data_IF_310033396458
#
_entry.id   IF_310033396458
#
_cell.length_a   1.000
_cell.length_b   1.000
_cell.length_c   1.000
_cell.angle_alpha   90.00
_cell.angle_beta   90.00
_cell.angle_gamma   90.00
#
_symmetry.space_group_name_H-M   'P 1'
#
loop_
_entity.id
_entity.type
_entity.pdbx_description
1 polymer ?
#
# COMPACT_ATOMS: atom_id res chain seq x y z
N UNK A 1 3.60 17.21 15.47
CA UNK A 1 3.03 17.75 13.45
C UNK A 1 1.86 18.10 13.86
N UNK A 2 1.23 18.68 13.81
CA UNK A 2 -0.42 18.82 13.47
C UNK A 2 -1.26 18.05 12.69
N UNK A 3 -2.83 17.78 12.73
CA UNK A 3 -3.50 17.12 11.95
C UNK A 3 -3.26 17.34 10.30
N UNK A 4 -3.39 18.83 10.19
CA UNK A 4 -3.29 19.31 8.90
C UNK A 4 -2.06 18.18 8.18
N UNK A 5 -1.39 17.74 8.39
CA UNK A 5 -0.37 17.09 7.95
C UNK A 5 -1.14 15.41 7.45
N UNK A 6 -1.47 15.11 8.38
CA UNK A 6 -2.58 13.74 7.32
C UNK A 6 -3.56 13.90 6.61
N UNK A 7 -4.32 15.47 7.18
CA UNK A 7 -5.22 15.88 5.98
C UNK A 7 -4.68 15.62 4.39
N UNK A 8 -3.99 16.66 4.10
CA UNK A 8 -2.86 16.60 3.22
C UNK A 8 -2.61 15.47 2.60
N UNK A 9 -2.02 14.79 3.28
CA UNK A 9 -1.27 13.28 3.31
C UNK A 9 -2.48 12.35 2.43
N UNK A 10 -3.88 12.33 2.88
CA UNK A 10 -5.24 11.78 2.69
C UNK A 10 -5.46 12.58 0.96
N UNK A 11 -5.85 14.13 0.77
CA UNK A 11 -6.30 14.40 -0.17
C UNK A 11 -4.91 14.14 -1.40
N UNK A 12 -3.69 14.44 -0.88
CA UNK A 12 -3.08 14.14 -2.14
C UNK A 12 -2.85 12.99 -2.94
N UNK A 13 -2.89 11.44 -1.45
CA UNK A 13 -3.00 10.32 -1.95
C UNK A 13 -4.11 10.08 -2.69
N UNK A 14 -5.26 10.63 -2.27
CA UNK A 14 -6.74 10.76 -3.06
C UNK A 14 -6.81 11.02 -4.81
N UNK A 15 -5.82 11.62 -4.63
CA UNK A 15 -5.79 12.49 -6.05
C UNK A 15 -4.64 11.67 -7.10
N UNK A 16 -3.66 11.00 -6.06
CA UNK A 16 -2.84 10.43 -7.07
C UNK A 16 -3.73 8.82 -7.50
N UNK A 17 -4.35 8.51 -6.86
CA UNK A 17 -5.30 7.07 -6.91
C UNK A 17 -6.43 7.17 -7.64
N UNK A 18 -6.70 8.37 -7.53
CA UNK A 18 -7.59 8.65 -8.83
C UNK A 18 -7.11 8.74 -10.16
N UNK A 19 -6.21 9.40 -9.93
CA UNK A 19 -5.42 9.88 -11.38
C UNK A 19 -4.75 8.62 -12.04
N UNK A 20 -4.39 7.75 -10.97
CA UNK A 20 -4.07 6.25 -11.77
C UNK A 20 -5.16 5.19 -11.99
N UNK A 21 -6.29 5.44 -11.04
CA UNK A 21 -7.21 4.47 -12.03
C UNK A 21 -7.64 4.74 -13.29
N UNK A 22 -7.55 6.50 -13.19
CA UNK A 22 -7.82 6.68 -14.59
C UNK A 22 -7.49 6.22 -15.08
N UNK A 23 -6.01 6.34 -15.55
CA UNK A 23 -5.12 6.08 -17.04
C UNK A 23 -5.45 4.27 -16.68
N UNK A 24 -5.73 3.67 -15.67
CA UNK A 24 -5.97 2.60 -16.09
C UNK A 24 -7.41 2.04 -16.37
N UNK A 25 -8.36 3.38 -16.08
CA UNK A 25 -9.50 2.91 -16.67
C UNK A 25 -9.74 3.19 -18.28
N UNK A 26 -8.97 4.45 -18.49
CA UNK A 26 -9.34 4.22 -20.11
C UNK A 26 -8.79 3.49 -20.83
N UNK A 27 -7.37 2.22 -20.48
CA UNK A 27 -7.31 1.28 -21.34
C UNK A 27 -8.36 -0.20 -20.77
N UNK A 28 -8.93 -0.28 -19.44
CA UNK A 28 -9.18 -1.20 -19.15
C UNK A 28 -11.12 -1.24 -18.58
N UNK A 29 -11.01 -0.04 -18.65
CA UNK A 29 -12.47 0.30 -18.35
C UNK A 29 -13.05 -0.21 -17.01
N UNK A 30 -14.10 -0.94 -16.80
CA UNK A 30 -15.06 -0.80 -15.88
C UNK A 30 -14.36 -2.43 -15.22
N UNK A 31 -13.22 -3.29 -15.43
CA UNK A 31 -12.82 -4.19 -14.80
C UNK A 31 -11.75 -3.46 -13.57
N UNK A 32 -10.92 -2.04 -13.80
CA UNK A 32 -10.13 -1.09 -13.06
C UNK A 32 -11.13 -0.96 -12.14
N UNK A 33 -12.56 -1.20 -11.77
CA UNK A 33 -13.60 -1.26 -10.64
C UNK A 33 -13.32 -2.46 -9.73
N UNK A 34 -13.99 -3.52 -10.44
CA UNK A 34 -13.46 -4.72 -9.59
C UNK A 34 -12.10 -4.97 -8.72
N UNK A 35 -11.02 -4.33 -9.31
CA UNK A 35 -9.83 -4.88 -8.89
C UNK A 35 -9.69 -3.55 -7.61
N UNK A 36 -9.98 -2.17 -7.83
CA UNK A 36 -9.86 -1.38 -6.98
C UNK A 36 -10.97 -1.91 -5.68
N UNK A 37 -12.11 -2.35 -5.65
CA UNK A 37 -12.97 -3.32 -4.49
C UNK A 37 -11.72 -4.46 -3.60
N UNK A 38 -11.27 -5.48 -4.76
CA UNK A 38 -10.70 -6.17 -4.04
C UNK A 38 -9.09 -5.62 -3.22
N UNK A 39 -8.27 -4.24 -4.00
CA UNK A 39 -7.55 -3.69 -3.31
C UNK A 39 -7.96 -2.94 -1.86
N UNK A 40 -9.19 -2.25 -1.68
CA UNK A 40 -9.67 -2.19 -0.66
C UNK A 40 -10.20 -2.89 -0.08
N UNK A 41 -10.84 -4.09 -0.16
CA UNK A 41 -11.08 -5.04 0.64
C UNK A 41 -9.59 -5.64 1.05
N UNK A 42 -8.80 -6.02 0.91
CA UNK A 42 -7.55 -6.83 1.30
C UNK A 42 -6.66 -5.84 1.74
N UNK A 43 -6.41 -4.60 1.14
CA UNK A 43 -5.74 -3.58 2.05
C UNK A 43 -6.19 -3.06 3.82
N UNK A 44 -8.14 -3.07 3.56
CA UNK A 44 -8.66 -2.72 4.33
C UNK A 44 -8.65 -3.48 5.89
N UNK A 45 -8.96 -4.73 5.22
CA UNK A 45 -8.80 -6.20 5.81
C UNK A 45 -7.40 -6.50 6.94
N UNK A 46 -6.04 -6.51 6.06
CA UNK A 46 -5.22 -6.83 6.51
C UNK A 46 -4.60 -5.67 7.41
N UNK A 47 -4.60 -4.65 7.02
CA UNK A 47 -4.55 -3.48 7.71
C UNK A 47 -5.00 -3.56 9.26
N UNK A 48 -6.17 -3.29 9.58
CA UNK A 48 -7.28 -3.66 10.47
C UNK A 48 -6.58 -4.92 11.11
N UNK A 49 -6.57 -5.83 10.44
CA UNK A 49 -5.90 -7.30 11.30
C UNK A 49 -4.70 -6.80 11.58
N UNK A 50 -3.81 -6.68 11.45
CA UNK A 50 -2.14 -6.70 11.13
C UNK A 50 -2.53 -5.48 12.44
N UNK A 51 -2.63 -4.40 12.04
CA UNK A 51 -3.01 -3.22 13.47
C UNK A 51 -3.39 -3.95 14.74
N UNK A 52 -4.51 -4.74 14.66
CA UNK A 52 -5.24 -4.89 15.53
C UNK A 52 -4.38 -6.23 16.25
N UNK A 53 -3.88 -6.84 16.01
CA UNK A 53 -2.46 -7.85 16.08
C UNK A 53 -1.08 -7.22 17.33
N UNK A 54 -1.22 -5.63 16.71
CA UNK A 54 -0.42 -4.89 17.78
C UNK A 54 0.97 -5.07 17.10
N UNK A 55 1.22 -5.62 15.79
CA UNK A 55 2.34 -5.34 14.83
C UNK A 55 2.91 -4.35 14.29
N UNK A 56 1.71 -2.98 14.38
CA UNK A 56 2.37 -1.71 13.97
C UNK A 56 0.82 -0.93 14.76
N UNK A 57 1.89 0.35 15.35
CA UNK A 57 0.61 1.17 15.88
C UNK A 57 0.70 2.66 15.05
N UNK A 58 -0.31 2.97 14.27
CA UNK A 58 -0.47 4.49 13.78
C UNK A 58 -0.42 5.10 15.14
N UNK A 59 0.34 6.68 15.19
CA UNK A 59 0.66 7.13 16.26
C UNK A 59 -0.28 8.19 16.49
N UNK A 60 -0.74 9.22 17.37
CA UNK A 60 -1.67 9.70 17.92
C UNK A 60 -2.91 10.30 17.05
N UNK A 61 -3.74 10.02 16.64
CA UNK A 61 -4.59 10.93 15.89
C UNK A 61 -4.60 12.31 16.01
N UNK A 62 -3.41 12.56 16.05
CA UNK A 62 -3.17 13.98 15.97
C UNK A 62 -1.95 14.51 14.64
N UNK A 63 -1.74 13.48 14.38
CA UNK A 63 -0.93 13.59 13.18
C UNK A 63 -1.10 12.62 11.62
N UNK A 64 -1.96 11.61 12.07
CA UNK A 64 -2.34 10.87 10.81
C UNK A 64 -3.77 11.25 10.51
N UNK A 65 -4.42 12.92 10.95
CA UNK A 65 -6.14 12.82 10.56
C UNK A 65 -7.14 11.86 10.85
N UNK A 66 -7.51 11.61 9.58
CA UNK A 66 -8.97 11.06 9.73
C UNK A 66 -8.87 9.53 9.82
N UNK A 67 -9.10 8.58 10.71
CA UNK A 67 -9.09 7.14 10.96
C UNK A 67 -10.53 6.38 9.88
N UNK A 68 -10.59 5.31 9.56
CA UNK A 68 -11.45 4.55 9.59
C UNK A 68 -11.27 3.22 10.51
N UNK A 69 -11.97 2.80 11.68
CA UNK A 69 -11.35 1.86 12.54
C UNK A 69 -10.07 2.57 13.45
N UNK A 70 -8.99 1.60 12.88
CA UNK A 70 -7.63 1.48 13.36
C UNK A 70 -6.85 2.08 12.52
N UNK A 71 -7.34 2.62 11.53
CA UNK A 71 -6.16 2.52 10.16
C UNK A 71 -6.86 4.00 9.55
N UNK A 72 -5.45 4.80 9.38
CA UNK A 72 -5.54 6.12 8.43
C UNK A 72 -6.13 6.21 7.42
N UNK A 73 -7.55 6.96 7.24
CA UNK A 73 -8.31 7.29 5.83
C UNK A 73 -7.13 7.37 4.61
N UNK A 74 -5.70 7.76 4.89
CA UNK A 74 -5.04 7.65 3.76
C UNK A 74 -3.94 6.69 3.28
N UNK A 75 -4.82 5.62 4.25
CA UNK A 75 -3.62 3.92 3.49
C UNK A 75 -4.40 2.85 2.67
N UNK A 76 -5.72 3.03 2.69
CA UNK A 76 -6.53 2.65 1.85
C UNK A 76 -5.98 3.19 0.12
N UNK A 77 -6.22 4.16 0.48
CA UNK A 77 -5.74 5.06 -1.19
C UNK A 77 -4.00 4.99 -1.37
N UNK A 78 -3.45 5.18 -0.21
CA UNK A 78 -1.98 4.23 -0.88
C UNK A 78 -1.73 3.26 -1.45
N UNK A 79 -2.69 2.10 -0.99
CA UNK A 79 -2.36 1.01 -1.54
C UNK A 79 -3.15 0.85 -2.62
N UNK A 80 -4.13 1.57 -3.35
CA UNK A 80 -4.40 1.68 -5.03
C UNK A 80 -3.33 2.32 -5.88
N UNK A 81 -3.28 3.26 -5.04
CA UNK A 81 -1.94 4.44 -5.86
C UNK A 81 -0.75 3.39 -6.16
N UNK A 82 -0.47 2.71 -4.77
CA UNK A 82 1.23 2.16 -5.22
C UNK A 82 0.89 0.79 -5.97
N UNK A 83 -0.35 -0.11 -6.15
CA UNK A 83 -1.02 -1.39 -6.81
C UNK A 83 -0.88 -0.62 -8.44
N UNK A 84 -1.69 0.38 -8.53
CA UNK A 84 -1.87 0.81 -9.99
C UNK A 84 -1.11 1.49 -10.35
N UNK A 85 -0.35 2.66 -9.72
CA UNK A 85 0.58 3.86 -10.27
C UNK A 85 2.23 2.34 -10.63
N UNK A 86 2.52 1.76 -9.56
CA UNK A 86 3.56 0.67 -10.23
C UNK A 86 3.21 0.40 -11.30
N UNK A 87 2.57 -0.60 -12.02
CA UNK A 87 1.73 -0.81 -13.28
C UNK A 87 1.96 0.01 -14.39
N UNK A 88 0.94 1.13 -14.23
CA UNK A 88 1.04 2.46 -15.03
C UNK A 88 2.27 2.58 -15.28
N UNK A 89 3.46 3.07 -14.34
CA UNK A 89 4.31 3.34 -14.92
C UNK A 89 5.59 2.11 -15.40
N UNK A 90 5.12 1.08 -15.22
CA UNK A 90 5.36 -0.32 -16.46
C UNK A 90 5.28 -0.24 -17.38
N UNK A 91 4.04 0.27 -17.41
CA UNK A 91 3.56 0.43 -18.55
C UNK A 91 3.89 1.76 -19.21
N UNK A 92 4.07 2.29 -18.90
CA UNK A 92 4.55 3.89 -19.58
C UNK A 92 5.98 3.65 -20.09
N UNK A 93 7.09 2.55 -19.38
CA UNK A 93 8.22 2.31 -20.16
C UNK A 93 8.13 1.58 -20.84
N UNK A 94 6.95 0.93 -21.27
CA UNK A 94 7.42 0.43 -22.76
C UNK A 94 7.00 -0.92 -22.57
N UNK A 95 6.65 -1.63 -21.11
CA UNK A 95 7.09 -2.92 -20.48
C UNK A 95 5.68 -4.22 -21.39
N UNK A 96 5.85 -5.14 -22.32
CA UNK A 96 4.44 -5.66 -22.36
C UNK A 96 3.80 -6.40 -21.24
N UNK A 97 2.52 -6.41 -21.48
CA UNK A 97 1.65 -6.40 -20.09
C UNK A 97 2.23 -7.49 -19.11
N UNK A 98 2.76 -8.70 -19.18
CA UNK A 98 3.20 -9.78 -18.67
C UNK A 98 3.91 -9.63 -17.76
N UNK A 99 5.20 -8.83 -18.26
CA UNK A 99 6.28 -8.40 -17.80
C UNK A 99 6.01 -6.64 -16.76
N UNK A 100 5.85 -5.91 -17.35
CA UNK A 100 4.85 -4.72 -16.25
C UNK A 100 4.77 -5.23 -15.14
N UNK A 101 3.19 -5.84 -15.41
CA UNK A 101 3.07 -6.80 -13.61
C UNK A 101 4.02 -7.52 -12.82
N UNK A 102 4.89 -7.62 -12.97
CA UNK A 102 5.93 -8.36 -12.40
C UNK A 102 6.75 -7.79 -12.12
N UNK A 103 7.09 -6.51 -12.92
CA UNK A 103 8.14 -5.26 -12.38
C UNK A 103 7.42 -4.27 -11.66
N UNK A 104 5.60 -4.64 -11.58
CA UNK A 104 4.90 -3.50 -10.17
C UNK A 104 5.57 -3.87 -8.91
N UNK A 105 5.04 -5.40 -9.05
CA UNK A 105 5.82 -5.99 -7.51
C UNK A 105 6.83 -5.63 -7.20
N UNK A 106 8.19 -5.33 -7.84
CA UNK A 106 9.44 -5.14 -7.62
C UNK A 106 9.24 -3.76 -7.29
N UNK A 107 8.61 -2.70 -8.10
CA UNK A 107 8.91 -1.22 -8.05
C UNK A 107 7.52 -0.97 -6.60
N UNK A 108 6.48 -1.87 -6.17
CA UNK A 108 5.95 -1.90 -4.75
C UNK A 108 7.29 -2.04 -3.29
N UNK A 109 7.78 -2.96 -3.66
CA UNK A 109 8.53 -2.89 -2.75
C UNK A 109 9.59 -2.10 -2.71
N UNK A 110 9.75 -1.67 -3.89
CA UNK A 110 10.99 -0.75 -3.19
C UNK A 110 10.75 0.46 -2.96
N UNK A 111 9.58 1.14 -3.83
CA UNK A 111 8.51 2.48 -2.91
C UNK A 111 8.34 1.68 -1.35
N UNK A 112 7.98 1.04 -1.08
CA UNK A 112 8.06 1.01 0.38
C UNK A 112 8.63 0.43 0.96
N UNK A 113 9.95 0.07 0.25
CA UNK A 113 11.47 0.26 1.66
C UNK A 113 12.08 1.80 1.26
N UNK A 114 12.06 2.43 -0.15
CA UNK A 114 12.87 3.32 -0.20
C UNK A 114 12.14 4.83 0.23
N UNK A 115 10.49 4.76 0.20
CA UNK A 115 9.65 5.87 0.38
C UNK A 115 8.77 6.26 1.45
N UNK A 116 7.91 4.76 1.27
CA UNK A 116 6.76 5.20 2.24
C UNK A 116 7.24 4.69 3.83
N UNK A 117 8.27 3.65 4.08
CA UNK A 117 9.18 3.11 5.42
C UNK A 117 9.57 4.27 5.89
N UNK A 118 10.66 4.67 4.86
CA UNK A 118 11.89 5.54 5.30
C UNK A 118 10.94 7.05 5.08
N UNK A 119 9.97 7.93 4.86
CA UNK A 119 9.43 8.81 4.88
C UNK A 119 8.74 9.11 5.98
N UNK A 120 7.37 7.91 5.59
CA UNK A 120 6.43 8.30 6.70
C UNK A 120 6.72 7.44 8.10
N UNK A 121 7.17 6.07 8.20
CA UNK A 121 7.74 5.49 9.44
C UNK A 121 8.60 5.79 9.58
N UNK A 122 10.06 6.06 9.34
CA UNK A 122 11.20 6.69 10.00
C UNK A 122 11.41 8.13 10.19
N UNK A 123 11.24 8.90 9.50
CA UNK A 123 11.13 10.24 9.41
C UNK A 123 10.00 11.32 9.98
N UNK A 124 8.79 10.73 9.59
CA UNK A 124 7.60 10.96 10.69
C UNK A 124 6.66 10.33 11.77
N UNK A 125 7.34 9.19 11.36
CA UNK A 125 6.86 8.06 12.72
C UNK A 125 5.49 8.17 12.66
N UNK A 126 4.46 7.81 11.71
CA UNK A 126 2.84 8.32 11.43
C UNK A 126 2.81 6.47 12.05
N UNK A 127 3.61 5.79 11.69
CA UNK A 127 3.43 4.25 12.21
C UNK A 127 4.62 4.01 13.07
N UNK A 128 4.80 2.98 14.05
CA UNK A 128 6.12 2.61 14.56
C UNK A 128 5.53 0.58 14.43
N UNK A 129 6.41 0.02 14.24
CA UNK A 129 6.73 -1.29 14.44
C UNK A 129 7.34 -2.03 15.88
N UNK A 130 6.56 -2.39 16.35
CA UNK A 130 6.16 -3.50 17.82
C UNK A 130 6.70 -4.57 17.53
N UNK A 131 7.56 -5.42 18.46
CA UNK A 131 7.37 -6.74 18.21
C UNK A 131 6.26 -7.10 19.10
N UNK A 132 5.70 -7.79 18.46
CA UNK A 132 4.34 -8.98 19.03
C UNK A 132 5.03 -10.39 19.92
N UNK A 133 4.62 -10.51 20.99
CA UNK A 133 4.60 -11.58 21.55
C UNK A 133 4.36 -13.11 20.61
N UNK A 134 5.38 -13.76 20.62
CA UNK A 134 4.67 -14.93 19.51
C UNK A 134 4.05 -14.39 18.11
N UNK A 135 5.01 -13.45 17.57
CA UNK A 135 4.56 -12.67 16.50
C UNK A 135 5.95 -13.45 15.63
N UNK A 136 6.34 -12.95 14.68
CA UNK A 136 7.21 -13.09 13.42
C UNK A 136 8.56 -11.89 14.07
N UNK A 137 8.14 -11.16 14.95
CA UNK A 137 8.94 -10.58 15.39
C UNK A 137 9.26 -10.81 17.08
N UNK A 138 9.25 -12.07 17.46
CA UNK A 138 8.94 -12.28 19.00
C UNK A 138 10.39 -12.32 19.54
N UNK A 139 11.13 -12.93 18.36
CA UNK A 139 12.89 -12.68 18.68
C UNK A 139 13.41 -11.55 18.52
N UNK A 140 13.02 -10.30 18.26
CA UNK A 140 13.12 -8.85 18.22
C UNK A 140 13.83 -8.48 19.52
N UNK A 141 14.83 -8.12 20.24
CA UNK A 141 14.51 -7.08 21.27
C UNK A 141 14.08 -6.44 20.77
N UNK A 142 12.97 -5.20 21.75
CA UNK A 142 12.44 -4.30 21.51
C UNK A 142 13.08 -3.07 21.65
N UNK A 143 13.93 -2.94 21.89
CA UNK A 143 15.04 -1.96 21.65
C UNK A 143 15.92 -2.06 19.98
N UNK A 144 15.68 -2.97 19.42
CA UNK A 144 15.51 -2.73 17.85
C UNK A 144 15.20 -2.12 17.40
N UNK A 145 15.46 -1.45 16.05
CA UNK A 145 14.80 -0.37 15.34
C UNK A 145 13.38 -0.60 14.78
N UNK A 146 12.30 0.18 15.63
CA UNK A 146 10.90 0.74 15.51
C UNK A 146 10.68 0.63 14.27
N UNK A 147 11.60 1.13 13.49
CA UNK A 147 11.26 2.19 12.03
C UNK A 147 11.49 0.76 10.95
N UNK A 148 11.61 -0.37 11.22
CA UNK A 148 12.34 -0.65 9.90
C UNK A 148 10.71 -2.01 10.09
N UNK A 149 10.55 -1.93 8.76
CA UNK A 149 8.80 -2.87 8.50
C UNK A 149 9.71 -4.30 8.41
N UNK A 150 9.33 -5.75 9.50
CA UNK A 150 9.43 -6.82 9.07
C UNK A 150 9.45 -7.82 7.55
N UNK A 151 10.44 -8.31 7.32
CA UNK A 151 10.52 -9.19 5.80
C UNK A 151 9.13 -9.57 5.19
N UNK A 152 8.26 -9.99 6.23
CA UNK A 152 7.19 -10.10 5.42
C UNK A 152 6.03 -9.12 4.97
N UNK A 153 6.64 -7.73 5.62
CA UNK A 153 5.82 -6.78 4.76
C UNK A 153 6.40 -6.48 3.14
N UNK A 154 7.57 -6.55 3.24
CA UNK A 154 8.30 -6.53 1.99
C UNK A 154 7.94 -7.44 1.10
N UNK A 155 7.39 -8.71 1.38
CA UNK A 155 6.87 -9.63 0.73
C UNK A 155 5.53 -9.14 0.64
N UNK A 156 4.61 -8.61 1.04
CA UNK A 156 3.42 -8.33 0.59
C UNK A 156 3.07 -6.67 -0.21
N UNK A 157 4.52 -6.46 -0.12
CA UNK A 157 4.61 -4.99 -1.28
C UNK A 157 4.83 -5.43 -2.75
N UNK A 158 5.92 -6.98 -2.63
CA UNK A 158 6.73 -7.47 -3.88
C UNK A 158 4.84 -8.55 -4.11
N UNK A 159 4.11 -9.11 -3.67
CA UNK A 159 3.02 -10.31 -4.20
C UNK A 159 2.29 -9.52 -4.24
N UNK A 160 1.51 -8.63 -4.03
CA UNK A 160 0.51 -8.19 -3.59
C UNK A 160 0.11 -7.36 -4.79
N UNK A 161 1.03 -6.31 -5.55
CA UNK A 161 0.85 -5.54 -6.75
C UNK A 161 0.60 -6.36 -7.89
N UNK A 162 1.53 -8.06 -7.63
CA UNK A 162 1.79 -8.95 -8.79
C UNK A 162 0.52 -9.28 -8.84
N UNK A 163 -0.19 -10.16 -7.91
CA UNK A 163 -1.66 -10.47 -7.81
C UNK A 163 -2.69 -9.80 -8.39
N UNK A 164 -2.62 -8.30 -7.88
CA UNK A 164 -3.96 -7.85 -8.52
C UNK A 164 -3.78 -7.25 -9.68
N UNK A 165 -2.84 -7.12 -10.49
CA UNK A 165 -2.54 -7.03 -11.75
C UNK A 165 -2.61 -8.29 -12.39
N UNK A 166 -2.34 -9.62 -12.02
CA UNK A 166 -2.67 -9.84 -13.03
C UNK A 166 -4.06 -10.58 -12.68
N UNK A 167 -5.02 -10.36 -11.71
CA UNK A 167 -6.32 -10.22 -11.45
C UNK A 167 -7.16 -9.20 -12.66
N UNK A 168 -6.30 -8.02 -12.83
CA UNK A 168 -7.14 -7.60 -13.74
C UNK A 168 -6.51 -7.73 -15.20
N UNK A 169 -5.65 -8.01 -15.59
CA UNK A 169 -5.25 -8.61 -16.81
C UNK A 169 -6.08 -9.81 -17.25
N UNK A 170 -5.89 -10.67 -16.33
CA UNK A 170 -7.18 -12.10 -16.63
C UNK A 170 -8.19 -11.38 -16.82
N UNK A 171 -8.92 -10.47 -16.31
CA UNK A 171 -10.20 -10.14 -16.53
C UNK A 171 -10.39 -9.83 -17.75
N UNK A 172 -9.13 -9.15 -18.33
CA UNK A 172 -9.51 -8.21 -19.85
C UNK A 172 -9.21 -9.32 -20.90
N UNK A 173 -8.34 -10.54 -20.42
CA UNK A 173 -8.55 -11.35 -20.98
C UNK A 173 -9.70 -12.11 -21.60
N UNK A 174 -10.28 -12.46 -20.43
CA UNK A 174 -11.97 -12.95 -19.88
C UNK A 174 -13.12 -12.34 -20.71
N UNK A 175 -12.97 -10.83 -20.66
CA UNK A 175 -14.44 -10.01 -20.53
C UNK A 175 -13.08 -9.00 -21.47
N UNK A 176 -13.24 -9.38 -22.57
CA UNK A 176 -12.42 -8.17 -24.07
C UNK A 176 -13.85 -6.65 -23.78
#
# INVERSE_FOLDING_TARGET
MSRMFGYILAAILVVLAASTTYLLWTMAGWRVGVQIVAILLVGAIGEHYVSGQGYYHYTDSKTNGFFVGRVPLWIPFMWVFAVQGTLVFSLMMGLPAAAAILSSGLLGAVLDLVAIERILSRERALWTWTPVDNGYLGFLPAQVDRFTAPPGNYLVWLIFPVIANWLLYGMIMLFP
#
